data_IF_907678195226
#
_entry.id   IF_907678195226
#
_cell.length_a   1.000
_cell.length_b   1.000
_cell.length_c   1.000
_cell.angle_alpha   90.00
_cell.angle_beta   90.00
_cell.angle_gamma   90.00
#
_symmetry.space_group_name_H-M   'P 1'
#
loop_
_entity.id
_entity.type
_entity.pdbx_description
1 polymer ?
#
# COMPACT_ATOMS: atom_id res chain seq x y z
N UNK A 1 -9.92 2.31 0.28
CA UNK A 1 -10.91 1.70 -1.08
C UNK A 1 -11.51 1.03 -0.26
N UNK A 2 -12.77 0.91 -1.09
CA UNK A 2 -14.40 0.38 -0.29
C UNK A 2 -13.82 -0.65 -0.83
N UNK A 3 -14.34 -2.14 -0.09
CA UNK A 3 -14.95 -3.58 -0.55
C UNK A 3 -15.59 -4.16 0.77
N UNK A 4 -16.44 -4.32 0.35
CA UNK A 4 -17.63 -5.28 1.62
C UNK A 4 -18.14 -4.03 2.75
N UNK A 5 -18.07 -2.58 2.47
CA UNK A 5 -18.70 -1.46 3.18
C UNK A 5 -17.86 -1.22 4.02
N UNK A 6 -16.25 -1.90 4.65
CA UNK A 6 -15.15 -1.39 5.50
C UNK A 6 -14.03 -0.17 4.90
N UNK A 7 -13.96 0.43 5.33
CA UNK A 7 -12.55 1.89 5.31
C UNK A 7 -11.29 0.61 5.91
N UNK A 8 -10.50 1.13 5.51
CA UNK A 8 -9.27 0.32 5.58
C UNK A 8 -7.72 1.49 5.68
N UNK A 9 -7.00 0.89 6.76
CA UNK A 9 -5.79 2.10 6.86
C UNK A 9 -4.55 1.37 6.66
N UNK A 10 -3.28 1.86 6.40
CA UNK A 10 -2.36 1.36 6.81
C UNK A 10 -1.21 1.92 7.55
N UNK A 11 -0.55 0.83 8.69
CA UNK A 11 0.56 1.29 9.63
C UNK A 11 1.54 0.28 9.56
N UNK A 12 2.63 1.07 9.65
CA UNK A 12 3.72 0.29 10.06
C UNK A 12 4.76 1.09 11.13
N UNK A 13 4.91 -0.13 11.88
CA UNK A 13 5.54 0.54 13.62
C UNK A 13 6.48 -0.24 13.50
N UNK A 14 7.97 0.70 13.88
CA UNK A 14 8.82 0.53 13.95
C UNK A 14 9.18 0.13 15.57
N UNK A 15 10.20 -0.93 15.49
CA UNK A 15 10.70 -1.71 16.87
C UNK A 15 10.94 -0.55 17.99
N UNK A 16 10.38 -0.61 18.94
CA UNK A 16 10.63 0.08 20.19
C UNK A 16 9.51 1.61 20.23
N UNK A 17 8.17 1.42 19.22
CA UNK A 17 7.49 2.69 18.83
C UNK A 17 6.37 1.98 19.97
N UNK A 18 5.59 3.35 20.31
CA UNK A 18 4.63 3.03 20.95
C UNK A 18 3.18 3.17 20.50
N UNK A 19 2.38 2.05 19.92
CA UNK A 19 1.08 1.96 19.02
C UNK A 19 0.26 2.58 19.89
N UNK A 20 -0.02 2.47 21.12
CA UNK A 20 -0.68 3.02 21.90
C UNK A 20 -1.29 4.77 21.37
N UNK A 21 -0.06 5.74 20.69
CA UNK A 21 -0.19 6.55 20.66
C UNK A 21 -0.69 6.68 19.23
N UNK A 22 -1.04 5.69 18.37
CA UNK A 22 -1.88 5.70 16.89
C UNK A 22 -3.50 6.14 17.46
N UNK A 23 -3.47 6.78 16.70
CA UNK A 23 -5.06 7.69 16.96
C UNK A 23 -5.25 8.35 15.92
N UNK A 24 -6.28 8.41 15.68
CA UNK A 24 -7.31 9.34 14.84
C UNK A 24 -8.93 9.60 14.91
N UNK A 25 -8.73 10.92 14.19
CA UNK A 25 -10.57 11.66 14.31
C UNK A 25 -10.80 10.84 13.13
N UNK A 26 -12.58 11.19 12.16
CA UNK A 26 -12.79 11.48 10.92
C UNK A 26 -13.70 12.25 11.10
N UNK A 27 -13.23 12.89 9.91
CA UNK A 27 -13.86 14.29 9.76
C UNK A 27 -15.36 13.93 8.65
N UNK A 28 -16.29 14.06 8.76
CA UNK A 28 -17.38 14.14 7.54
C UNK A 28 -18.23 12.77 8.62
N UNK A 29 -18.10 12.38 9.85
CA UNK A 29 -18.80 11.35 10.60
C UNK A 29 -19.33 12.39 11.16
N UNK A 30 -21.04 12.11 11.42
CA UNK A 30 -22.04 12.84 12.54
C UNK A 30 -22.16 11.96 14.13
N UNK A 31 -21.56 10.65 13.92
CA UNK A 31 -21.76 10.00 15.36
C UNK A 31 -20.61 9.20 14.86
N UNK A 32 -20.28 8.41 15.81
CA UNK A 32 -19.11 7.12 15.83
C UNK A 32 -19.38 6.54 17.02
N UNK A 33 -18.82 5.09 17.45
CA UNK A 33 -19.62 4.15 17.99
C UNK A 33 -18.49 2.78 17.75
N UNK A 34 -17.66 2.72 18.97
CA UNK A 34 -16.69 1.04 18.72
C UNK A 34 -17.85 0.10 19.56
N UNK A 35 -17.74 -0.89 18.67
CA UNK A 35 -18.62 -2.00 19.06
C UNK A 35 -17.40 -3.71 18.38
N UNK A 36 -17.27 -4.22 20.08
CA UNK A 36 -16.30 -5.17 19.60
C UNK A 36 -14.99 -4.69 18.77
N UNK A 37 -14.35 -5.44 17.63
CA UNK A 37 -13.56 -4.74 16.89
C UNK A 37 -13.53 -4.02 16.19
N UNK A 38 -14.72 -3.33 16.18
CA UNK A 38 -15.54 -2.39 15.09
C UNK A 38 -16.19 -1.22 15.36
N UNK A 39 -15.77 -0.17 14.48
CA UNK A 39 -16.13 1.04 14.44
C UNK A 39 -17.85 1.24 13.63
N UNK A 40 -18.71 2.14 13.67
CA UNK A 40 -19.73 2.27 13.28
C UNK A 40 -19.50 3.99 13.18
N UNK A 41 -20.42 4.14 12.27
CA UNK A 41 -19.84 5.63 11.95
C UNK A 41 -21.21 5.98 11.21
N UNK A 42 -21.92 7.26 11.89
CA UNK A 42 -23.07 8.01 11.01
C UNK A 42 -22.63 8.67 9.84
N UNK A 43 -22.87 8.61 8.55
CA UNK A 43 -22.78 9.88 7.80
C UNK A 43 -24.07 10.65 7.39
N UNK A 44 -24.08 11.95 6.60
CA UNK A 44 -25.39 11.96 6.16
C UNK A 44 -25.42 11.17 4.73
N UNK A 45 -24.93 10.39 4.21
CA UNK A 45 -25.08 9.18 3.48
C UNK A 45 -25.53 7.96 3.86
N UNK A 46 -25.17 7.75 5.23
CA UNK A 46 -25.99 6.41 5.88
C UNK A 46 -25.00 5.84 6.89
N UNK A 47 -25.17 4.86 7.25
CA UNK A 47 -24.21 4.31 7.96
C UNK A 47 -23.10 3.20 7.81
N UNK A 48 -21.84 3.68 8.14
CA UNK A 48 -20.35 3.02 7.30
C UNK A 48 -20.16 1.98 8.73
N UNK A 49 -19.33 1.04 8.61
CA UNK A 49 -18.85 -0.01 9.25
C UNK A 49 -16.89 0.36 9.77
N UNK A 50 -16.34 0.30 10.24
CA UNK A 50 -14.82 -0.12 9.95
C UNK A 50 -14.32 -1.21 10.83
N UNK A 51 -13.60 -2.23 10.23
CA UNK A 51 -13.29 -3.85 11.10
C UNK A 51 -12.44 -4.53 10.34
N UNK A 52 -12.09 -5.47 10.83
CA UNK A 52 -11.14 -6.52 10.88
C UNK A 52 -9.76 -6.15 9.97
N UNK A 53 -9.03 -5.24 11.63
CA UNK A 53 -8.07 -5.00 11.37
C UNK A 53 -7.34 -5.92 11.65
N UNK A 54 -5.54 -5.95 11.18
CA UNK A 54 -5.02 -7.44 10.88
C UNK A 54 -3.75 -6.88 10.93
N UNK A 55 -2.88 -7.52 12.35
CA UNK A 55 -1.78 -7.09 12.92
C UNK A 55 -0.91 -8.22 12.64
N UNK A 56 0.44 -8.17 12.14
CA UNK A 56 1.71 -9.34 11.84
C UNK A 56 3.09 -8.80 11.94
N UNK A 57 4.09 -10.13 11.92
CA UNK A 57 4.89 -9.79 12.22
C UNK A 57 5.96 -10.62 11.37
N UNK A 58 6.19 -10.25 10.29
CA UNK A 58 7.09 -11.63 9.38
C UNK A 58 5.90 -12.05 8.16
N UNK A 59 5.30 -11.47 8.20
CA UNK A 59 4.23 -12.19 6.99
C UNK A 59 2.96 -12.78 7.33
N UNK A 60 2.94 -13.25 8.45
CA UNK A 60 2.00 -14.34 8.85
C UNK A 60 0.23 -13.40 9.27
N UNK A 61 -0.34 -13.09 8.36
CA UNK A 61 -1.65 -12.26 8.96
C UNK A 61 -2.06 -12.66 9.91
N UNK A 62 -3.03 -11.84 10.37
CA UNK A 62 -3.66 -11.83 11.95
C UNK A 62 -2.87 -12.53 12.85
N UNK A 63 -1.56 -12.96 12.96
CA UNK A 63 -0.45 -13.04 13.89
C UNK A 63 -1.10 -12.14 15.22
N UNK A 64 -0.98 -11.06 15.04
CA UNK A 64 -1.22 -10.29 16.40
C UNK A 64 -2.55 -10.18 16.45
N UNK A 65 -3.33 -9.86 17.12
CA UNK A 65 -4.67 -9.92 17.93
C UNK A 65 -4.79 -7.94 17.59
N UNK A 66 -5.85 -7.57 17.53
CA UNK A 66 -5.76 -6.16 16.49
C UNK A 66 -7.58 -5.57 16.89
N UNK A 67 -7.58 -5.29 17.29
CA UNK A 67 -9.22 -3.87 17.28
C UNK A 67 -8.75 -2.95 17.61
N UNK A 68 -10.19 -2.12 17.05
CA UNK A 68 -10.33 -0.70 17.49
C UNK A 68 -11.09 -0.40 19.16
N UNK A 69 -10.66 0.46 19.48
CA UNK A 69 -11.19 1.30 20.54
C UNK A 69 -10.85 2.99 20.42
N UNK A 70 -11.40 3.28 21.84
CA UNK A 70 -11.67 4.93 21.69
C UNK A 70 -13.10 5.49 21.96
N UNK A 71 -13.56 6.59 21.68
CA UNK A 71 -14.90 7.43 21.97
C UNK A 71 -14.78 8.03 20.70
N UNK A 72 -16.12 8.68 21.05
CA UNK A 72 -16.88 9.15 19.78
C UNK A 72 -15.92 10.64 19.61
N UNK A 73 -15.04 10.87 18.19
CA UNK A 73 -14.92 11.49 18.00
C UNK A 73 -13.13 11.31 18.15
N UNK A 74 -12.74 10.13 18.68
CA UNK A 74 -11.17 9.86 18.88
C UNK A 74 -11.16 8.14 19.04
N UNK A 75 -10.22 7.73 17.56
CA UNK A 75 -9.94 6.59 17.75
C UNK A 75 -8.60 6.31 17.91
N UNK A 76 -8.65 5.17 18.07
CA UNK A 76 -7.34 3.82 18.34
C UNK A 76 -7.11 2.50 17.89
N UNK A 77 -6.10 2.53 18.15
CA UNK A 77 -5.54 0.94 17.65
C UNK A 77 -5.54 0.50 18.98
N UNK A 78 -5.93 -0.86 19.58
CA UNK A 78 -5.76 -1.81 20.40
C UNK A 78 -4.86 -2.59 20.14
N UNK A 79 -3.71 -3.51 20.71
CA UNK A 79 -2.51 -4.43 20.04
C UNK A 79 -2.12 -5.56 20.77
N UNK A 80 -2.65 -6.33 20.72
CA UNK A 80 -1.97 -7.25 21.70
C UNK A 80 -0.66 -7.65 21.93
N UNK A 81 -0.13 -8.77 22.79
CA UNK A 81 1.35 -8.96 22.87
C UNK A 81 1.91 -9.36 21.50
N UNK A 82 3.03 -8.51 21.14
CA UNK A 82 4.21 -8.56 19.73
C UNK A 82 5.44 -8.52 20.09
N UNK A 83 6.21 -8.74 19.71
CA UNK A 83 7.66 -8.66 19.60
C UNK A 83 8.11 -7.01 19.55
N UNK A 84 8.63 -6.37 20.42
CA UNK A 84 8.35 -4.77 20.12
C UNK A 84 10.36 -4.56 19.45
N UNK A 85 11.10 -5.76 19.33
CA UNK A 85 12.13 -5.39 18.43
C UNK A 85 11.84 -5.46 17.26
N UNK A 86 10.93 -6.24 16.77
CA UNK A 86 10.48 -6.39 15.39
C UNK A 86 9.54 -5.45 14.92
N UNK A 87 9.36 -5.42 13.56
CA UNK A 87 8.41 -4.04 12.95
C UNK A 87 7.19 -5.38 13.41
N UNK A 88 5.84 -4.40 13.37
CA UNK A 88 4.71 -4.43 13.51
C UNK A 88 4.06 -4.04 12.39
N UNK A 89 3.05 -4.65 11.49
CA UNK A 89 2.49 -4.58 10.13
C UNK A 89 1.01 -4.14 10.90
N UNK A 90 0.12 -3.28 10.59
CA UNK A 90 -1.48 -3.26 10.87
C UNK A 90 -2.11 -2.91 9.97
N UNK A 91 -2.98 -3.39 9.56
CA UNK A 91 -4.35 -3.13 8.53
C UNK A 91 -3.82 -3.00 7.21
N UNK A 92 -2.81 -3.71 6.46
CA UNK A 92 -2.38 -3.36 5.38
C UNK A 92 -3.05 -3.38 4.10
N UNK A 93 -3.48 -2.79 3.20
CA UNK A 93 -3.98 -2.79 1.82
C UNK A 93 -3.67 -3.03 0.86
N UNK A 94 -3.38 -4.06 0.52
CA UNK A 94 -2.56 -5.45 -0.01
C UNK A 94 -2.66 -4.53 -1.53
N UNK A 95 -3.35 -4.03 -2.39
CA UNK A 95 -3.16 -3.38 -3.20
C UNK A 95 -4.86 -2.76 -3.69
N UNK A 96 -4.62 -1.06 -3.73
CA UNK A 96 -5.52 -0.32 -4.60
C UNK A 96 -5.35 0.29 -5.68
N UNK A 97 -6.12 0.12 -6.71
CA UNK A 97 -5.80 1.05 -8.00
C UNK A 97 -7.17 1.44 -8.66
N UNK A 98 -6.95 2.40 -9.29
CA UNK A 98 -8.25 2.42 -10.13
C UNK A 98 -7.71 2.05 -12.04
N UNK A 99 -8.62 1.04 -12.23
CA UNK A 99 -8.29 0.56 -13.68
C UNK A 99 -9.50 0.94 -14.62
N UNK A 100 -8.54 1.69 -15.57
CA UNK A 100 -10.00 2.36 -16.80
C UNK A 100 -8.84 3.25 -17.51
N UNK A 101 -9.30 3.99 -18.00
CA UNK A 101 -9.07 4.83 -19.11
C UNK A 101 -10.24 6.43 -19.00
N UNK A 102 -9.61 7.63 -19.76
CA UNK A 102 -11.11 8.55 -20.14
C UNK A 102 -12.24 7.67 -21.28
N UNK A 103 -11.75 6.52 -21.34
CA UNK A 103 -13.18 6.59 -22.11
C UNK A 103 -14.21 6.55 -21.48
N UNK A 104 -15.73 6.27 -22.12
CA UNK A 104 -16.89 6.67 -21.35
C UNK A 104 -17.70 4.87 -21.27
N UNK A 105 -16.68 4.09 -21.46
CA UNK A 105 -17.23 2.43 -21.48
C UNK A 105 -16.22 1.90 -20.91
N UNK A 106 -16.19 1.49 -19.44
CA UNK A 106 -15.39 1.10 -18.72
C UNK A 106 -16.40 0.06 -18.04
N UNK A 107 -16.11 -1.44 -18.39
CA UNK A 107 -16.64 -2.48 -17.78
C UNK A 107 -15.95 -3.31 -16.72
N UNK A 108 -15.82 -3.83 -15.76
CA UNK A 108 -15.05 -5.18 -15.12
C UNK A 108 -16.59 -5.65 -14.98
N UNK A 109 -15.72 -7.37 -15.96
CA UNK A 109 -16.47 -8.24 -16.01
C UNK A 109 -16.25 -9.47 -15.28
N UNK A 110 -15.23 -9.64 -14.33
CA UNK A 110 -15.09 -10.64 -13.48
C UNK A 110 -13.95 -10.77 -13.13
N UNK A 111 -13.48 -11.16 -12.07
CA UNK A 111 -12.06 -11.02 -11.23
C UNK A 111 -11.63 -12.40 -10.18
N UNK A 112 -10.48 -12.91 -10.64
CA UNK A 112 -10.01 -13.57 -9.59
C UNK A 112 -8.71 -13.40 -8.73
N UNK A 113 -8.58 -14.79 -7.88
CA UNK A 113 -7.11 -14.43 -7.64
C UNK A 113 -6.12 -15.40 -7.34
N UNK A 114 -4.80 -15.77 -8.38
CA UNK A 114 -4.45 -16.79 -8.76
C UNK A 114 -3.47 -17.09 -6.88
N UNK A 115 -3.05 -18.29 -6.80
CA UNK A 115 -2.43 -18.93 -5.91
C UNK A 115 -1.10 -18.46 -5.77
N UNK A 116 -0.14 -17.03 -6.52
CA UNK A 116 0.75 -16.34 -5.47
C UNK A 116 -0.11 -15.16 -5.53
N UNK A 117 -1.59 -14.91 -4.89
CA UNK A 117 -2.14 -13.95 -4.65
C UNK A 117 -2.08 -12.59 -5.72
N UNK A 118 -1.97 -12.90 -6.64
CA UNK A 118 -1.96 -11.73 -8.01
C UNK A 118 -3.62 -11.83 -8.31
N UNK A 119 -4.02 -10.61 -8.70
CA UNK A 119 -5.45 -10.61 -8.98
C UNK A 119 -5.13 -10.51 -10.09
N UNK A 120 -6.26 -10.94 -11.09
CA UNK A 120 -6.54 -10.99 -12.69
C UNK A 120 -8.10 -10.42 -12.82
N UNK A 121 -8.18 -8.96 -13.94
CA UNK A 121 -9.77 -9.03 -13.80
C UNK A 121 -9.38 -8.51 -15.46
N UNK A 122 -10.81 -9.10 -15.61
CA UNK A 122 -11.39 -9.10 -17.25
C UNK A 122 -12.50 -7.48 -17.48
N UNK A 123 -12.38 -7.85 -18.68
CA UNK A 123 -13.58 -6.41 -18.76
C UNK A 123 -13.34 -5.95 -19.80
N UNK A 124 -14.24 -5.02 -20.51
CA UNK A 124 -13.92 -3.95 -21.65
C UNK A 124 -13.99 -2.65 -21.33
N UNK A 125 -13.10 -1.88 -22.32
CA UNK A 125 -12.65 -0.87 -22.09
C UNK A 125 -13.23 -0.04 -23.87
N UNK A 126 -13.32 1.25 -23.95
CA UNK A 126 -13.57 2.26 -25.22
C UNK A 126 -12.16 3.14 -25.31
N UNK A 127 -11.63 3.31 -23.95
CA UNK A 127 -10.35 3.94 -23.61
C UNK A 127 -9.43 3.93 -24.67
N UNK A 128 -8.75 5.07 -25.13
CA UNK A 128 -7.36 4.98 -26.10
C UNK A 128 -5.75 4.42 -24.75
N UNK A 129 -6.20 5.25 -23.75
CA UNK A 129 -5.33 5.45 -22.43
C UNK A 129 -5.52 4.71 -21.87
N UNK A 130 -5.99 3.18 -22.47
CA UNK A 130 -6.09 2.01 -20.95
C UNK A 130 -4.66 2.07 -19.98
N UNK A 131 -4.48 1.42 -18.81
CA UNK A 131 -3.39 1.22 -18.48
C UNK A 131 -3.03 0.24 -18.57
N UNK A 132 -2.00 0.32 -19.87
CA UNK A 132 -0.96 -0.83 -20.17
C UNK A 132 0.68 -1.05 -19.83
N UNK A 133 0.91 -2.16 -19.95
CA UNK A 133 2.50 -2.64 -19.72
C UNK A 133 3.11 -2.38 -21.00
N UNK A 134 4.60 -2.28 -20.56
CA UNK A 134 5.55 -2.39 -21.76
C UNK A 134 5.24 -4.29 -21.54
N UNK A 135 4.59 -4.58 -23.04
CA UNK A 135 5.18 -5.74 -23.59
C UNK A 135 3.45 -6.51 -23.07
N UNK A 136 2.21 -5.78 -23.14
CA UNK A 136 0.92 -5.97 -23.28
C UNK A 136 1.08 -6.70 -24.65
N UNK A 137 -0.50 -7.67 -25.02
CA UNK A 137 -0.97 -7.78 -26.38
C UNK A 137 -0.88 -6.58 -27.50
N UNK A 138 -1.50 -6.05 -26.91
CA UNK A 138 -2.14 -4.43 -27.59
C UNK A 138 -1.94 -3.44 -26.31
N UNK A 139 -1.14 -2.50 -26.96
CA UNK A 139 -0.40 -1.52 -25.62
C UNK A 139 -1.22 -0.25 -25.86
N UNK A 140 -2.03 -0.35 -27.30
CA UNK A 140 -2.87 1.29 -27.72
C UNK A 140 -4.03 0.92 -28.26
N UNK A 141 -5.34 0.58 -27.57
CA UNK A 141 -6.48 0.60 -28.48
C UNK A 141 -6.91 1.53 -29.71
N UNK A 142 -7.41 0.87 -30.64
CA UNK A 142 -7.40 1.03 -31.89
C UNK A 142 -8.30 2.07 -32.03
N UNK A 143 -9.46 1.88 -31.21
CA UNK A 143 -10.93 2.31 -31.66
C UNK A 143 -12.04 1.45 -31.14
N UNK A 144 -13.02 1.99 -30.65
CA UNK A 144 -14.35 1.11 -30.44
C UNK A 144 -14.31 0.06 -29.07
N UNK A 145 -14.83 -1.00 -28.95
CA UNK A 145 -15.01 -1.49 -27.87
C UNK A 145 -14.05 -2.88 -27.64
N UNK A 146 -13.22 -2.65 -26.62
CA UNK A 146 -12.05 -3.75 -26.46
C UNK A 146 -12.10 -4.20 -25.18
N UNK A 147 -11.40 -5.97 -25.49
CA UNK A 147 -11.45 -6.64 -24.59
C UNK A 147 -10.04 -6.27 -23.56
N UNK A 148 -9.85 -5.99 -21.90
CA UNK A 148 -8.99 -6.47 -21.24
C UNK A 148 -8.49 -7.69 -20.40
N UNK A 149 -7.39 -8.11 -20.30
CA UNK A 149 -6.82 -8.74 -19.22
C UNK A 149 -6.16 -8.48 -18.56
N UNK A 150 -6.07 -7.84 -17.04
CA UNK A 150 -5.02 -7.43 -16.31
C UNK A 150 -4.73 -8.08 -15.37
N UNK A 151 -3.39 -7.98 -14.89
CA UNK A 151 -2.65 -8.32 -14.20
C UNK A 151 -2.33 -7.57 -12.93
N UNK A 152 -3.10 -7.42 -12.15
CA UNK A 152 -3.03 -6.83 -10.39
C UNK A 152 -1.87 -7.55 -9.76
N UNK A 153 -0.73 -7.08 -9.35
CA UNK A 153 -0.02 -7.60 -8.80
C UNK A 153 0.78 -7.00 -7.73
N UNK A 154 1.02 -7.39 -6.44
CA UNK A 154 2.06 -6.22 -5.65
C UNK A 154 3.03 -6.30 -6.57
N UNK A 155 3.57 -4.71 -6.84
CA UNK A 155 4.59 -4.73 -7.32
C UNK A 155 5.67 -4.43 -5.88
N UNK A 156 5.61 -5.49 -4.99
CA UNK A 156 6.06 -5.42 -3.72
C UNK A 156 5.55 -4.22 -2.82
N UNK A 157 4.83 -3.81 -3.33
CA UNK A 157 4.48 -2.27 -3.26
C UNK A 157 3.63 -2.14 -1.50
N UNK A 158 3.94 -1.95 -0.86
CA UNK A 158 3.13 -1.95 0.55
C UNK A 158 4.01 -3.27 1.61
N UNK A 159 4.97 -3.20 2.16
CA UNK A 159 5.46 -4.14 2.91
C UNK A 159 6.22 -5.55 1.58
N UNK A 160 7.03 -4.82 1.36
CA UNK A 160 7.57 -5.42 0.15
C UNK A 160 8.36 -7.37 1.17
N UNK A 161 8.21 -8.12 1.12
CA UNK A 161 8.53 -9.16 0.66
C UNK A 161 8.36 -9.33 -0.86
N UNK A 162 8.78 -8.77 -1.84
CA UNK A 162 9.62 -8.83 -3.10
C UNK A 162 10.76 -9.59 -3.06
N UNK A 163 10.80 -10.56 -4.01
CA UNK A 163 11.88 -11.37 -4.50
C UNK A 163 13.67 -10.64 -4.45
N UNK A 164 13.88 -9.61 -3.59
CA UNK A 164 15.19 -9.02 -3.39
C UNK A 164 15.60 -8.55 -2.15
N UNK A 165 14.42 -9.10 -0.98
CA UNK A 165 14.70 -8.65 0.33
C UNK A 165 14.73 -7.01 0.74
N UNK A 166 14.05 -6.03 0.13
CA UNK A 166 14.24 -5.09 0.51
C UNK A 166 13.34 -4.17 0.69
N UNK A 167 12.82 -3.84 1.68
CA UNK A 167 11.54 -3.42 2.10
C UNK A 167 11.79 -1.18 1.97
N UNK A 168 10.92 -0.73 1.48
CA UNK A 168 10.79 0.91 1.83
C UNK A 168 9.79 1.30 2.20
N UNK A 169 9.73 1.87 3.69
CA UNK A 169 9.07 2.36 4.24
C UNK A 169 9.21 3.87 3.83
N UNK A 170 8.03 4.33 3.27
CA UNK A 170 7.90 5.33 2.55
C UNK A 170 7.37 6.50 3.63
N UNK A 171 7.73 8.38 3.86
CA UNK A 171 7.47 8.50 4.53
C UNK A 171 6.65 9.91 4.31
N UNK A 172 5.51 10.32 4.32
CA UNK A 172 4.44 11.16 3.08
C UNK A 172 5.14 12.26 3.62
N UNK A 173 5.67 13.24 4.76
CA UNK A 173 5.48 14.59 5.16
C UNK A 173 7.14 15.03 4.09
N UNK A 174 7.81 14.84 3.50
CA UNK A 174 8.99 15.14 2.92
C UNK A 174 10.44 15.10 3.97
N UNK A 175 10.35 13.89 4.42
CA UNK A 175 11.26 14.11 5.90
C UNK A 175 11.74 12.34 4.76
N UNK A 176 12.92 11.77 6.06
CA UNK A 176 13.68 10.52 5.82
C UNK A 176 12.69 9.34 5.32
N UNK A 177 12.93 9.05 4.25
CA UNK A 177 12.71 7.35 4.33
C UNK A 177 13.11 6.10 4.92
N UNK A 178 12.79 5.38 5.38
CA UNK A 178 13.79 4.38 5.92
C UNK A 178 13.75 2.63 4.62
N UNK A 179 14.78 2.42 4.63
CA UNK A 179 15.06 0.92 3.45
C UNK A 179 15.60 -0.03 4.21
N UNK A 180 14.87 -1.18 4.42
CA UNK A 180 15.33 -2.13 5.27
C UNK A 180 15.59 -3.03 4.18
N UNK A 181 17.15 -3.61 4.36
CA UNK A 181 17.64 -5.03 3.18
C UNK A 181 17.97 -6.20 4.05
N UNK A 182 17.50 -7.42 3.49
CA UNK A 182 17.40 -8.19 4.62
C UNK A 182 18.89 -8.97 4.22
N UNK A 183 19.66 -8.82 3.19
CA UNK A 183 21.14 -9.22 2.61
C UNK A 183 21.78 -8.12 2.04
N UNK A 184 21.77 -7.12 2.18
CA UNK A 184 22.53 -5.76 1.80
C UNK A 184 22.76 -5.71 0.31
N UNK A 185 23.40 -5.00 -0.07
CA UNK A 185 23.38 -4.75 -2.01
C UNK A 185 23.61 -3.22 -2.33
N UNK A 186 23.59 -2.94 -3.55
CA UNK A 186 23.76 -1.84 -4.51
C UNK A 186 22.83 -1.56 -4.68
N UNK A 187 22.27 0.08 -4.04
CA UNK A 187 21.08 0.76 -4.53
C UNK A 187 21.19 1.67 -4.69
N UNK A 188 20.16 1.80 -6.08
CA UNK A 188 20.17 3.13 -7.15
C UNK A 188 18.72 4.06 -6.74
N UNK A 189 19.06 5.47 -6.21
CA UNK A 189 18.10 6.00 -6.53
C UNK A 189 17.39 6.93 -7.51
N UNK A 190 16.31 6.90 -8.17
CA UNK A 190 16.20 7.38 -9.18
C UNK A 190 14.79 7.76 -9.10
N UNK A 191 14.61 9.30 -10.13
CA UNK A 191 13.40 9.96 -10.32
C UNK A 191 12.86 9.47 -11.95
N UNK A 192 11.71 9.83 -11.64
CA UNK A 192 10.29 9.51 -12.65
C UNK A 192 11.25 9.21 -13.94
N UNK A 193 12.46 9.98 -14.06
CA UNK A 193 13.13 10.01 -15.81
C UNK A 193 13.77 8.64 -15.52
N UNK A 194 14.05 8.07 -14.50
CA UNK A 194 14.97 6.98 -14.55
C UNK A 194 16.42 7.19 -14.43
N UNK A 195 16.82 8.78 -14.12
CA UNK A 195 17.91 9.27 -13.74
C UNK A 195 18.27 8.84 -12.79
N UNK A 196 19.54 8.40 -12.23
CA UNK A 196 19.85 8.06 -11.02
C UNK A 196 20.61 9.77 -10.33
N UNK A 197 19.77 9.61 -9.11
CA UNK A 197 20.39 10.78 -8.32
C UNK A 197 21.33 10.15 -7.29
N UNK A 198 21.14 8.96 -6.44
CA UNK A 198 22.09 8.87 -5.70
C UNK A 198 22.43 7.49 -5.67
N UNK A 199 23.21 6.43 -5.52
CA UNK A 199 23.51 5.11 -5.06
C UNK A 199 23.85 5.39 -3.77
N UNK A 200 23.77 4.14 -3.27
CA UNK A 200 23.68 3.62 -1.63
C UNK A 200 24.14 1.95 -1.46
N UNK A 201 25.23 1.75 -0.73
CA UNK A 201 25.60 0.75 -0.35
C UNK A 201 25.38 0.29 0.75
N UNK A 202 23.97 -0.83 1.14
CA UNK A 202 23.60 -1.02 2.09
C UNK A 202 23.89 -2.07 2.69
N UNK A 203 24.59 -2.63 3.82
CA UNK A 203 24.50 -3.99 4.88
C UNK A 203 23.38 -4.45 5.33
N UNK A 204 22.80 -5.52 5.61
CA UNK A 204 21.63 -5.90 6.01
C UNK A 204 21.04 -4.93 7.17
N UNK A 205 19.99 -4.47 7.54
CA UNK A 205 19.28 -4.37 8.80
C UNK A 205 18.90 -2.95 7.72
N UNK A 206 18.13 -2.05 9.04
CA UNK A 206 17.49 -0.69 8.48
C UNK A 206 18.55 0.86 8.14
N UNK A 207 18.19 1.43 7.33
CA UNK A 207 19.28 2.36 7.08
C UNK A 207 18.13 4.12 6.47
N UNK A 208 18.13 4.46 6.94
CA UNK A 208 17.54 5.94 6.94
C UNK A 208 18.01 6.74 6.11
N UNK A 209 17.23 6.49 4.84
CA UNK A 209 17.70 7.84 3.27
C UNK A 209 17.17 9.00 3.89
N UNK A 210 18.02 10.35 4.53
CA UNK A 210 17.77 11.68 4.48
C UNK A 210 18.15 12.40 3.74
N UNK A 211 17.20 12.23 2.64
CA UNK A 211 17.34 13.11 1.17
C UNK A 211 16.26 13.84 1.41
N UNK A 212 16.29 15.18 1.58
CA UNK A 212 15.15 16.55 1.34
C UNK A 212 14.82 16.23 -0.52
N UNK A 213 14.05 15.56 -0.85
CA UNK A 213 13.75 15.02 -1.84
C UNK A 213 12.58 15.82 -2.34
N UNK A 214 11.68 16.90 -3.37
CA UNK A 214 10.76 17.73 -3.43
C UNK A 214 9.42 16.35 -3.68
N UNK A 215 8.57 16.86 -3.72
CA UNK A 215 7.46 16.68 -3.25
C UNK A 215 6.89 15.42 -5.66
N UNK A 216 7.37 14.41 -5.49
CA UNK A 216 7.56 14.00 -6.72
C UNK A 216 7.39 11.79 -6.62
N UNK A 217 7.40 11.12 -7.71
CA UNK A 217 7.68 9.85 -7.35
C UNK A 217 9.37 9.48 -7.64
N UNK A 218 9.63 8.63 -6.64
CA UNK A 218 10.99 8.37 -7.02
C UNK A 218 11.02 6.74 -6.85
N UNK A 219 12.09 6.12 -7.18
CA UNK A 219 11.93 4.90 -7.34
C UNK A 219 13.72 4.58 -6.73
N UNK A 220 13.79 3.18 -5.78
CA UNK A 220 14.75 2.68 -5.58
C UNK A 220 15.03 1.52 -5.86
N UNK A 221 15.75 1.00 -6.76
CA UNK A 221 16.39 0.28 -7.59
C UNK A 221 17.75 -1.01 -7.07
N UNK A 222 17.54 -2.19 -6.40
CA UNK A 222 18.14 -3.02 -6.17
C UNK A 222 19.28 -3.13 -7.45
N UNK A 223 20.41 -2.91 -7.48
CA UNK A 223 20.91 -3.27 -9.41
C UNK A 223 21.47 -4.68 -9.16
N UNK A 224 21.65 -5.44 -8.56
CA UNK A 224 22.26 -6.80 -8.51
C UNK A 224 20.97 -7.36 -9.21
N UNK A 225 19.89 -7.72 -8.34
CA UNK A 225 18.58 -8.06 -8.86
C UNK A 225 17.81 -7.44 -9.91
N UNK A 226 17.75 -6.65 -9.92
CA UNK A 226 16.74 -5.56 -10.09
C UNK A 226 15.63 -5.30 -9.80
N UNK A 227 15.35 -5.47 -8.79
CA UNK A 227 14.58 -5.07 -7.83
C UNK A 227 14.14 -3.79 -7.70
N UNK A 228 12.70 -3.30 -7.59
CA UNK A 228 12.47 -2.27 -7.69
C UNK A 228 11.50 -1.61 -6.89
N UNK A 229 11.48 -0.59 -6.05
CA UNK A 229 10.46 -0.30 -4.85
C UNK A 229 10.09 0.91 -5.44
N UNK A 230 9.19 1.72 -5.39
CA UNK A 230 8.35 2.87 -5.39
C UNK A 230 8.41 3.93 -4.03
N UNK A 231 8.72 5.21 -4.48
CA UNK A 231 8.72 5.88 -3.23
C UNK A 231 7.62 7.27 -3.79
N UNK A 232 6.58 7.76 -3.00
CA UNK A 232 5.89 9.21 -3.13
C UNK A 232 5.70 9.67 -2.14
N UNK A 233 6.56 10.73 -2.35
CA UNK A 233 6.41 12.18 -1.47
C UNK A 233 5.65 13.24 -1.80
N UNK A 234 4.80 13.05 -0.68
CA UNK A 234 3.48 14.56 -0.93
C UNK A 234 4.34 15.72 -0.26
N UNK A 235 3.60 16.88 -0.74
CA UNK A 235 3.87 18.29 -0.70
C UNK A 235 3.69 18.16 1.43
#
# INVERSE_FOLDING_TARGET
>A
MWRGGYLRYDFVVRPGAEVSRIGFELEGVEWSEVRGDRIRLGTSLGEVEIGGLCAYQGGKRGEVASWFRGEEGRHEIGIGPYDRSRMLVIDPLVYSTYLGGAGTQEAGRDIAVDGSGQAWVTGGTNSTDYDTTSGAFQTINGGGYAVFVTKIGLVSAGVGVGSGGMVVYSNPSAGPFVVECERGGLFELRDGSRKVLRRYELVRGPLTIDESLPARVYCLREVGTGAVQKIVISP
#
